data_IF_330933116468
#
_entry.id   IF_330933116468
#
_cell.length_a   1.000
_cell.length_b   1.000
_cell.length_c   1.000
_cell.angle_alpha   90.00
_cell.angle_beta   90.00
_cell.angle_gamma   90.00
#
_symmetry.space_group_name_H-M   'P 1'
#
loop_
_entity.id
_entity.type
_entity.pdbx_description
1 polymer ?
2 polymer ?
3 polymer ?
4 non-polymer ?
5 non-polymer ?
6 non-polymer ?
7 non-polymer ?
8 non-polymer ?
9 water ?
#
loop_
_entity_poly.entity_id
_entity_poly.type
_entity_poly.pdbx_seq_one_letter_code
_entity_poly.pdbx_strand_id
2 'polydeoxyribonucleotide' '(DA)(DA)(DG)(DA)(DC)(8OG)(DT)(DG)(DG)(DA)(DC)' ?
3 'polydeoxyribonucleotide' '(DT)(DG)(DT)(DC)(DC)(DA)(3DR)(DG)(DT)(DC)(DT)' ?
#
# COMPACT_ATOMS: atom_id res chain seq x y z
N UNK A 2 3.38 -34.46 -13.64
CA UNK A 2 2.99 -33.09 -13.27
C UNK A 2 2.21 -33.12 -11.96
N UNK A 3 1.51 -32.02 -11.65
CA UNK A 3 0.86 -31.85 -10.37
C UNK A 3 -0.42 -31.04 -10.54
N UNK A 4 -1.49 -31.46 -9.86
CA UNK A 4 -2.72 -30.66 -9.78
C UNK A 4 -2.46 -29.36 -9.01
N UNK A 5 -3.36 -28.39 -9.22
CA UNK A 5 -3.08 -27.01 -8.83
C UNK A 5 -2.91 -26.84 -7.32
N UNK A 6 -3.88 -27.30 -6.52
CA UNK A 6 -3.82 -27.05 -5.09
C UNK A 6 -2.59 -27.72 -4.48
N UNK A 7 -2.23 -28.90 -4.97
CA UNK A 7 -1.08 -29.62 -4.45
C UNK A 7 0.23 -28.94 -4.85
N UNK A 8 0.30 -28.41 -6.07
CA UNK A 8 1.48 -27.63 -6.45
C UNK A 8 1.64 -26.42 -5.53
N UNK A 9 0.55 -25.70 -5.26
CA UNK A 9 0.61 -24.52 -4.42
C UNK A 9 1.00 -24.89 -2.99
N UNK A 10 0.34 -25.89 -2.41
CA UNK A 10 0.62 -26.23 -1.03
C UNK A 10 2.06 -26.71 -0.86
N UNK A 11 2.54 -27.58 -1.75
CA UNK A 11 3.90 -28.10 -1.59
C UNK A 11 4.93 -27.00 -1.85
N UNK A 12 4.71 -26.19 -2.89
CA UNK A 12 5.61 -25.05 -3.11
C UNK A 12 5.60 -24.12 -1.90
N UNK A 13 4.42 -23.89 -1.32
CA UNK A 13 4.34 -22.98 -0.17
C UNK A 13 5.16 -23.48 0.99
N UNK A 14 5.17 -24.81 1.21
CA UNK A 14 5.98 -25.40 2.26
C UNK A 14 7.47 -25.30 1.94
N UNK A 15 7.84 -25.51 0.68
CA UNK A 15 9.24 -25.37 0.26
C UNK A 15 9.75 -23.94 0.40
N UNK A 16 8.90 -22.95 0.11
CA UNK A 16 9.29 -21.57 -0.06
C UNK A 16 8.91 -20.68 1.12
N UNK A 17 8.38 -21.23 2.21
CA UNK A 17 7.78 -20.39 3.25
C UNK A 17 8.76 -19.33 3.76
N UNK A 18 8.28 -18.09 3.82
CA UNK A 18 9.07 -16.96 4.31
C UNK A 18 8.55 -16.53 5.68
N UNK A 19 9.46 -16.47 6.65
CA UNK A 19 9.07 -16.10 8.02
C UNK A 19 9.07 -14.58 8.19
N UNK A 20 8.11 -13.95 7.58
CA UNK A 20 8.05 -12.50 7.63
C UNK A 20 7.48 -12.01 8.97
N UNK A 21 7.93 -10.84 9.45
CA UNK A 21 7.59 -10.40 10.81
C UNK A 21 6.10 -10.22 11.07
N UNK A 22 5.32 -9.88 10.05
CA UNK A 22 3.89 -9.63 10.21
C UNK A 22 3.04 -10.88 10.00
N UNK A 23 3.65 -12.05 9.92
CA UNK A 23 2.88 -13.27 9.66
C UNK A 23 2.46 -13.96 10.96
N UNK A 24 1.31 -14.63 10.90
CA UNK A 24 0.80 -15.42 12.02
C UNK A 24 0.58 -14.54 13.23
N UNK A 25 0.06 -13.35 13.00
CA UNK A 25 -0.36 -12.42 14.05
C UNK A 25 -1.86 -12.54 14.25
N UNK A 26 -2.31 -12.26 15.46
CA UNK A 26 -3.74 -12.18 15.69
C UNK A 26 -4.29 -10.76 15.63
N UNK A 27 -3.45 -9.75 15.85
CA UNK A 27 -3.91 -8.36 15.93
C UNK A 27 -4.29 -7.83 14.55
N UNK A 28 -5.56 -7.57 14.28
CA UNK A 28 -5.94 -7.10 12.94
C UNK A 28 -5.30 -5.76 12.58
N UNK A 29 -5.03 -4.91 13.56
CA UNK A 29 -4.42 -3.63 13.25
C UNK A 29 -2.98 -3.80 12.75
N UNK A 30 -2.18 -4.62 13.44
CA UNK A 30 -0.81 -4.88 12.99
C UNK A 30 -0.80 -5.50 11.60
N UNK A 31 -1.74 -6.39 11.32
CA UNK A 31 -1.84 -6.97 9.98
C UNK A 31 -2.22 -5.89 8.95
N UNK A 32 -3.23 -5.07 9.28
CA UNK A 32 -3.60 -3.99 8.37
C UNK A 32 -2.42 -3.09 8.03
N UNK A 33 -1.63 -2.69 9.03
CA UNK A 33 -0.50 -1.82 8.73
C UNK A 33 0.43 -2.50 7.73
N UNK A 34 0.74 -3.78 7.94
CA UNK A 34 1.63 -4.45 7.00
C UNK A 34 1.02 -4.51 5.61
N UNK A 35 -0.28 -4.82 5.50
CA UNK A 35 -0.92 -4.95 4.19
C UNK A 35 -0.96 -3.62 3.44
N UNK A 36 -1.26 -2.53 4.15
CA UNK A 36 -1.26 -1.23 3.48
C UNK A 36 0.14 -0.89 3.02
N UNK A 37 1.12 -1.15 3.88
CA UNK A 37 2.51 -0.86 3.55
C UNK A 37 2.97 -1.66 2.34
N UNK A 38 2.46 -2.89 2.18
CA UNK A 38 2.83 -3.77 1.09
C UNK A 38 2.23 -3.39 -0.26
N UNK A 39 1.22 -2.53 -0.29
CA UNK A 39 0.60 -2.18 -1.59
C UNK A 39 1.65 -1.57 -2.51
N UNK A 40 1.91 -2.24 -3.64
CA UNK A 40 2.88 -1.80 -4.63
C UNK A 40 4.24 -1.48 -4.00
N UNK A 41 4.64 -2.28 -3.00
CA UNK A 41 5.90 -2.04 -2.28
C UNK A 41 6.48 -3.38 -1.85
N UNK A 42 7.77 -3.57 -2.13
CA UNK A 42 8.45 -4.84 -1.85
C UNK A 42 8.54 -5.16 -0.37
N UNK A 43 8.45 -6.47 -0.06
CA UNK A 43 8.55 -6.96 1.32
C UNK A 43 9.79 -6.40 2.03
N UNK A 44 10.93 -6.36 1.34
CA UNK A 44 12.17 -5.92 2.01
C UNK A 44 12.07 -4.47 2.47
N UNK A 45 11.40 -3.61 1.68
CA UNK A 45 11.18 -2.24 2.13
C UNK A 45 10.24 -2.21 3.31
N UNK A 46 9.14 -2.96 3.24
CA UNK A 46 8.17 -2.94 4.33
C UNK A 46 8.83 -3.39 5.62
N UNK A 47 9.74 -4.37 5.54
CA UNK A 47 10.47 -4.82 6.72
C UNK A 47 11.26 -3.72 7.41
N UNK A 48 11.65 -2.69 6.67
CA UNK A 48 12.38 -1.57 7.25
C UNK A 48 11.49 -0.55 7.93
N UNK A 49 10.16 -0.61 7.70
CA UNK A 49 9.22 0.37 8.24
C UNK A 49 8.21 -0.22 9.22
N UNK A 50 7.81 -1.47 9.05
CA UNK A 50 6.67 -1.98 9.80
C UNK A 50 6.92 -2.00 11.30
N UNK A 51 8.05 -2.59 11.75
CA UNK A 51 8.33 -2.64 13.19
C UNK A 51 8.41 -1.24 13.79
N UNK A 52 9.07 -0.32 13.09
CA UNK A 52 9.20 1.05 13.58
C UNK A 52 7.84 1.72 13.71
N UNK A 53 6.99 1.54 12.68
CA UNK A 53 5.66 2.15 12.70
C UNK A 53 4.82 1.58 13.84
N UNK A 54 4.85 0.25 14.01
CA UNK A 54 4.13 -0.39 15.09
C UNK A 54 4.60 0.11 16.45
N UNK A 55 5.90 0.39 16.59
CA UNK A 55 6.42 0.90 17.86
C UNK A 55 5.90 2.28 18.17
N UNK A 56 5.78 3.14 17.16
CA UNK A 56 5.34 4.50 17.42
C UNK A 56 3.82 4.58 17.53
N UNK A 57 3.09 3.75 16.76
CA UNK A 57 1.63 3.76 16.75
C UNK A 57 1.15 2.33 16.99
N UNK A 58 1.18 1.86 18.24
CA UNK A 58 0.93 0.42 18.49
C UNK A 58 -0.52 -0.01 18.35
N UNK A 59 -1.48 0.92 18.29
CA UNK A 59 -2.90 0.59 18.25
C UNK A 59 -3.63 1.55 17.32
N UNK A 60 -4.82 1.12 16.91
CA UNK A 60 -5.78 2.00 16.24
C UNK A 60 -5.90 3.34 16.97
N UNK A 61 -6.13 3.28 18.29
CA UNK A 61 -6.32 4.51 19.06
C UNK A 61 -5.08 5.38 19.05
N UNK A 62 -3.90 4.76 19.09
CA UNK A 62 -2.66 5.54 19.08
C UNK A 62 -2.44 6.20 17.73
N UNK A 63 -2.70 5.47 16.64
CA UNK A 63 -2.60 6.07 15.32
C UNK A 63 -3.61 7.20 15.16
N UNK A 64 -4.83 7.02 15.68
CA UNK A 64 -5.85 8.06 15.57
C UNK A 64 -5.41 9.32 16.29
N UNK A 65 -4.80 9.16 17.47
CA UNK A 65 -4.42 10.30 18.31
C UNK A 65 -3.19 11.03 17.80
N UNK A 66 -2.37 10.36 16.99
CA UNK A 66 -1.12 10.94 16.52
C UNK A 66 -1.40 12.15 15.63
N UNK A 67 -0.38 13.00 15.50
CA UNK A 67 -0.46 14.07 14.52
C UNK A 67 -0.25 13.49 13.11
N UNK A 68 -0.92 14.09 12.13
CA UNK A 68 -0.74 13.67 10.76
C UNK A 68 0.71 13.84 10.33
N UNK A 69 1.35 14.93 10.77
CA UNK A 69 2.76 15.15 10.44
C UNK A 69 3.64 14.00 10.90
N UNK A 70 3.41 13.49 12.12
CA UNK A 70 4.20 12.37 12.58
C UNK A 70 3.97 11.13 11.73
N UNK A 71 2.72 10.87 11.33
CA UNK A 71 2.45 9.70 10.50
C UNK A 71 3.13 9.85 9.15
N UNK A 72 3.04 11.04 8.54
CA UNK A 72 3.70 11.27 7.26
C UNK A 72 5.22 11.13 7.39
N UNK A 73 5.80 11.64 8.48
CA UNK A 73 7.24 11.50 8.69
C UNK A 73 7.66 10.04 8.73
N UNK A 74 6.87 9.21 9.42
CA UNK A 74 7.15 7.78 9.51
C UNK A 74 7.06 7.11 8.15
N UNK A 75 6.21 7.60 7.26
CA UNK A 75 5.96 6.97 5.97
C UNK A 75 7.03 7.29 4.93
N UNK A 76 7.73 8.40 5.08
CA UNK A 76 8.55 8.91 4.00
C UNK A 76 9.58 7.87 3.57
N UNK A 77 9.56 7.57 2.27
CA UNK A 77 10.41 6.56 1.67
C UNK A 77 9.65 5.36 1.17
N UNK A 78 8.44 5.12 1.70
CA UNK A 78 7.61 4.03 1.23
C UNK A 78 6.90 4.35 -0.09
N UNK A 79 6.73 5.63 -0.42
CA UNK A 79 6.03 5.99 -1.65
C UNK A 79 4.51 5.92 -1.49
N UNK A 80 3.83 6.36 -2.54
CA UNK A 80 2.36 6.39 -2.58
C UNK A 80 1.81 6.85 -1.23
N UNK A 81 2.13 8.11 -0.92
CA UNK A 81 1.94 8.67 0.41
C UNK A 81 0.47 8.90 0.77
N UNK A 82 -0.45 8.88 -0.21
CA UNK A 82 -1.86 8.88 0.18
C UNK A 82 -2.17 7.73 1.12
N UNK A 83 -1.42 6.63 1.03
CA UNK A 83 -1.67 5.47 1.90
C UNK A 83 -1.57 5.85 3.37
N UNK A 84 -0.63 6.75 3.71
CA UNK A 84 -0.44 7.13 5.11
C UNK A 84 -1.66 7.87 5.63
N UNK A 85 -2.21 8.79 4.81
CA UNK A 85 -3.39 9.52 5.21
C UNK A 85 -4.59 8.59 5.33
N UNK A 86 -4.75 7.66 4.38
CA UNK A 86 -5.92 6.80 4.43
C UNK A 86 -5.86 5.85 5.60
N UNK A 87 -4.68 5.30 5.86
CA UNK A 87 -4.49 4.44 7.03
C UNK A 87 -4.81 5.20 8.31
N UNK A 88 -4.30 6.43 8.43
CA UNK A 88 -4.59 7.19 9.64
C UNK A 88 -6.08 7.49 9.76
N UNK A 89 -6.72 7.84 8.63
CA UNK A 89 -8.15 8.13 8.65
C UNK A 89 -8.93 6.90 9.11
N UNK A 90 -8.53 5.72 8.61
CA UNK A 90 -9.20 4.50 9.03
C UNK A 90 -9.11 4.32 10.54
N UNK A 91 -7.92 4.59 11.10
CA UNK A 91 -7.77 4.53 12.55
C UNK A 91 -8.66 5.55 13.25
N UNK A 92 -8.74 6.77 12.72
CA UNK A 92 -9.59 7.79 13.34
C UNK A 92 -11.06 7.40 13.29
N UNK A 93 -11.51 6.85 12.16
CA UNK A 93 -12.89 6.40 12.07
C UNK A 93 -13.16 5.29 13.08
N UNK A 94 -12.27 4.29 13.15
CA UNK A 94 -12.50 3.17 14.03
C UNK A 94 -12.39 3.58 15.50
N UNK A 95 -11.49 4.51 15.81
CA UNK A 95 -11.37 5.01 17.17
C UNK A 95 -12.64 5.73 17.61
N UNK A 96 -13.22 6.55 16.73
CA UNK A 96 -14.38 7.34 17.13
C UNK A 96 -15.68 6.56 17.03
N UNK A 97 -15.75 5.56 16.17
CA UNK A 97 -17.00 4.90 15.83
C UNK A 97 -17.06 3.44 16.20
N UNK A 98 -15.92 2.77 16.37
CA UNK A 98 -15.86 1.32 16.54
C UNK A 98 -15.17 0.93 17.85
N UNK A 99 -15.09 1.85 18.81
CA UNK A 99 -14.41 1.57 20.05
C UNK A 99 -12.93 1.25 19.94
N UNK A 100 -12.27 1.71 18.88
CA UNK A 100 -10.85 1.48 18.71
C UNK A 100 -10.47 0.17 18.07
N UNK A 101 -11.41 -0.54 17.43
CA UNK A 101 -11.14 -1.82 16.80
C UNK A 101 -11.53 -1.79 15.33
N UNK A 102 -10.86 -2.62 14.55
CA UNK A 102 -11.23 -2.80 13.15
C UNK A 102 -12.43 -3.73 13.05
N UNK A 103 -13.21 -3.61 11.99
CA UNK A 103 -14.31 -4.56 11.76
C UNK A 103 -13.75 -5.93 11.39
N UNK A 104 -14.65 -6.92 11.37
CA UNK A 104 -14.28 -8.30 11.05
C UNK A 104 -15.19 -8.90 9.98
N UNK A 105 -15.69 -8.08 9.08
CA UNK A 105 -16.27 -8.58 7.83
C UNK A 105 -15.58 -7.89 6.66
N UNK A 106 -15.51 -8.59 5.54
CA UNK A 106 -14.86 -8.06 4.36
C UNK A 106 -15.50 -6.75 3.91
N UNK A 107 -16.84 -6.74 3.87
CA UNK A 107 -17.56 -5.57 3.38
C UNK A 107 -17.27 -4.35 4.24
N UNK A 108 -17.29 -4.52 5.58
CA UNK A 108 -17.05 -3.38 6.47
C UNK A 108 -15.62 -2.88 6.36
N UNK A 109 -14.67 -3.79 6.14
CA UNK A 109 -13.29 -3.35 5.91
C UNK A 109 -13.17 -2.57 4.61
N UNK A 110 -13.86 -3.00 3.56
CA UNK A 110 -13.75 -2.29 2.28
C UNK A 110 -14.34 -0.89 2.34
N UNK A 111 -15.21 -0.62 3.31
CA UNK A 111 -15.75 0.71 3.50
C UNK A 111 -14.73 1.69 4.08
N UNK A 112 -13.61 1.21 4.54
CA UNK A 112 -12.68 2.10 5.20
C UNK A 112 -11.63 2.63 4.22
N UNK A 113 -11.16 3.87 4.40
CA UNK A 113 -10.19 4.44 3.46
C UNK A 113 -8.91 3.64 3.37
N UNK A 114 -8.45 3.43 2.14
CA UNK A 114 -7.22 2.72 1.88
C UNK A 114 -7.38 1.22 1.80
N UNK A 115 -8.54 0.69 2.14
CA UNK A 115 -8.78 -0.75 2.17
C UNK A 115 -9.66 -1.09 0.96
N UNK A 116 -9.05 -1.67 -0.07
CA UNK A 116 -9.77 -2.19 -1.19
C UNK A 116 -9.99 -3.68 -1.05
N UNK A 117 -10.40 -4.34 -2.13
CA UNK A 117 -10.72 -5.78 -2.04
C UNK A 117 -9.56 -6.62 -1.55
N UNK A 118 -8.34 -6.33 -1.99
CA UNK A 118 -7.20 -7.16 -1.60
C UNK A 118 -6.85 -6.96 -0.13
N UNK A 119 -6.77 -5.71 0.33
CA UNK A 119 -6.43 -5.50 1.73
C UNK A 119 -7.51 -6.04 2.64
N UNK A 120 -8.78 -5.92 2.24
CA UNK A 120 -9.87 -6.47 3.04
C UNK A 120 -9.76 -7.99 3.14
N UNK A 121 -9.61 -8.66 2.00
CA UNK A 121 -9.44 -10.11 2.03
C UNK A 121 -8.17 -10.51 2.78
N UNK A 122 -7.12 -9.69 2.69
CA UNK A 122 -5.89 -10.00 3.39
C UNK A 122 -6.04 -9.92 4.89
N UNK A 123 -6.72 -8.88 5.38
CA UNK A 123 -6.97 -8.79 6.82
C UNK A 123 -7.84 -9.95 7.28
N UNK A 124 -8.91 -10.26 6.54
CA UNK A 124 -9.75 -11.38 6.93
C UNK A 124 -8.99 -12.70 6.93
N UNK A 125 -8.15 -12.95 5.91
CA UNK A 125 -7.42 -14.21 5.86
C UNK A 125 -6.29 -14.23 6.89
N UNK A 126 -5.52 -13.15 6.98
CA UNK A 126 -4.29 -13.21 7.77
C UNK A 126 -4.54 -12.96 9.25
N UNK A 127 -5.44 -12.04 9.59
CA UNK A 127 -5.76 -11.74 10.98
C UNK A 127 -6.81 -12.69 11.54
N UNK A 128 -7.82 -13.04 10.74
CA UNK A 128 -8.94 -13.84 11.24
C UNK A 128 -8.99 -15.26 10.68
N UNK A 129 -8.08 -15.64 9.78
CA UNK A 129 -8.14 -16.96 9.13
C UNK A 129 -9.50 -17.24 8.52
N UNK A 130 -10.06 -16.24 7.86
CA UNK A 130 -11.34 -16.36 7.19
C UNK A 130 -11.16 -16.32 5.68
N UNK A 131 -11.93 -17.12 4.93
CA UNK A 131 -11.70 -17.24 3.49
C UNK A 131 -12.24 -16.04 2.71
N UNK A 132 -11.76 -15.93 1.49
CA UNK A 132 -12.12 -14.81 0.63
C UNK A 132 -11.26 -14.82 -0.61
N UNK A 133 -11.46 -13.82 -1.45
CA UNK A 133 -10.75 -13.68 -2.71
C UNK A 133 -9.66 -12.63 -2.51
N UNK A 134 -8.42 -13.10 -2.39
CA UNK A 134 -7.25 -12.24 -2.20
C UNK A 134 -6.43 -12.32 -3.48
N UNK A 135 -6.50 -11.27 -4.29
CA UNK A 135 -5.90 -11.24 -5.62
C UNK A 135 -5.01 -9.99 -5.74
N UNK A 136 -3.73 -10.16 -5.48
CA UNK A 136 -2.69 -9.13 -5.70
C UNK A 136 -1.67 -9.71 -6.68
N UNK A 137 -0.51 -9.06 -6.79
CA UNK A 137 0.37 -9.35 -7.92
C UNK A 137 0.92 -10.78 -7.86
N UNK A 138 1.21 -11.28 -6.65
CA UNK A 138 1.75 -12.64 -6.52
C UNK A 138 0.70 -13.71 -6.80
N UNK A 139 -0.48 -13.58 -6.22
CA UNK A 139 -1.58 -14.50 -6.51
C UNK A 139 -1.91 -14.49 -8.00
N UNK A 140 -2.02 -13.29 -8.58
CA UNK A 140 -2.29 -13.16 -10.01
C UNK A 140 -1.26 -13.93 -10.83
N UNK A 141 0.02 -13.79 -10.46
CA UNK A 141 1.08 -14.49 -11.15
C UNK A 141 0.90 -16.01 -11.07
N UNK A 142 0.55 -16.53 -9.88
CA UNK A 142 0.40 -17.99 -9.74
C UNK A 142 -0.72 -18.49 -10.64
N UNK A 143 -1.88 -17.82 -10.60
CA UNK A 143 -3.04 -18.29 -11.36
C UNK A 143 -2.80 -18.15 -12.86
N UNK A 144 -2.14 -17.07 -13.29
CA UNK A 144 -1.81 -16.94 -14.71
C UNK A 144 -0.85 -18.02 -15.16
N UNK A 145 0.16 -18.30 -14.34
CA UNK A 145 1.17 -19.29 -14.70
C UNK A 145 0.58 -20.69 -14.72
N UNK A 146 -0.22 -21.04 -13.71
CA UNK A 146 -0.68 -22.42 -13.52
C UNK A 146 -1.91 -22.76 -14.33
N UNK A 147 -2.89 -21.85 -14.40
CA UNK A 147 -4.19 -22.15 -14.98
C UNK A 147 -4.42 -21.47 -16.32
N UNK A 148 -3.61 -20.49 -16.68
CA UNK A 148 -3.77 -19.76 -17.94
C UNK A 148 -2.47 -19.73 -18.73
N UNK A 149 -1.77 -20.87 -18.75
CA UNK A 149 -0.38 -20.91 -19.20
C UNK A 149 -0.23 -20.37 -20.63
N UNK A 150 -1.17 -20.67 -21.52
CA UNK A 150 -1.00 -20.31 -22.93
C UNK A 150 -1.72 -19.01 -23.33
N UNK A 151 -2.26 -18.26 -22.37
CA UNK A 151 -3.10 -17.12 -22.68
C UNK A 151 -2.28 -15.84 -22.76
N UNK A 152 -2.52 -15.04 -23.80
CA UNK A 152 -1.75 -13.82 -24.04
C UNK A 152 -2.16 -12.73 -23.06
N UNK A 153 -3.46 -12.57 -22.84
CA UNK A 153 -3.99 -11.54 -21.94
C UNK A 153 -5.20 -12.11 -21.22
N UNK A 154 -5.24 -11.93 -19.90
CA UNK A 154 -6.27 -12.50 -19.04
C UNK A 154 -6.68 -11.44 -18.05
N UNK A 155 -7.98 -11.17 -17.96
CA UNK A 155 -8.44 -10.15 -17.02
C UNK A 155 -8.65 -10.76 -15.63
N UNK A 156 -8.60 -9.90 -14.62
CA UNK A 156 -8.90 -10.33 -13.26
C UNK A 156 -10.31 -10.91 -13.16
N UNK A 157 -11.23 -10.44 -13.99
CA UNK A 157 -12.58 -11.00 -14.04
C UNK A 157 -12.52 -12.50 -14.27
N UNK A 158 -11.62 -12.96 -15.14
CA UNK A 158 -11.54 -14.38 -15.42
C UNK A 158 -10.89 -15.14 -14.28
N UNK A 159 -9.95 -14.49 -13.57
CA UNK A 159 -9.26 -15.14 -12.47
C UNK A 159 -10.13 -15.25 -11.24
N UNK A 160 -10.98 -14.23 -10.98
CA UNK A 160 -11.72 -14.15 -9.73
C UNK A 160 -12.43 -15.46 -9.34
N UNK A 161 -13.22 -16.10 -10.20
CA UNK A 161 -13.95 -17.30 -9.76
C UNK A 161 -13.03 -18.44 -9.39
N UNK A 162 -11.86 -18.50 -10.01
CA UNK A 162 -10.91 -19.58 -9.71
C UNK A 162 -10.21 -19.33 -8.38
N UNK A 163 -9.86 -18.07 -8.10
CA UNK A 163 -9.35 -17.74 -6.78
C UNK A 163 -10.38 -18.04 -5.71
N UNK A 164 -11.65 -17.68 -5.97
CA UNK A 164 -12.72 -17.95 -5.01
C UNK A 164 -12.88 -19.44 -4.79
N UNK A 165 -12.91 -20.21 -5.88
CA UNK A 165 -13.19 -21.63 -5.80
C UNK A 165 -12.08 -22.40 -5.10
N UNK A 166 -10.83 -21.95 -5.21
CA UNK A 166 -9.72 -22.71 -4.66
C UNK A 166 -9.35 -22.32 -3.25
N UNK A 167 -9.91 -21.25 -2.72
CA UNK A 167 -9.58 -20.87 -1.36
C UNK A 167 -10.19 -21.89 -0.39
N UNK A 168 -9.39 -22.52 0.47
CA UNK A 168 -9.96 -23.46 1.44
C UNK A 168 -10.76 -22.75 2.52
N UNK A 169 -11.81 -23.42 2.98
CA UNK A 169 -12.70 -22.78 3.96
C UNK A 169 -12.00 -22.53 5.29
N UNK A 170 -11.21 -23.47 5.78
CA UNK A 170 -10.63 -23.37 7.12
C UNK A 170 -9.13 -23.15 7.12
N UNK A 171 -8.55 -22.74 6.00
CA UNK A 171 -7.10 -22.62 5.99
C UNK A 171 -6.61 -21.42 5.19
N UNK A 172 -7.38 -20.33 5.18
CA UNK A 172 -7.10 -19.25 4.24
C UNK A 172 -5.73 -18.60 4.50
N UNK A 173 -5.38 -18.40 5.77
CA UNK A 173 -4.12 -17.72 6.07
C UNK A 173 -2.95 -18.48 5.46
N UNK A 174 -2.84 -19.78 5.76
CA UNK A 174 -1.72 -20.57 5.26
C UNK A 174 -1.77 -20.70 3.73
N UNK A 175 -2.97 -20.77 3.17
CA UNK A 175 -3.12 -20.86 1.71
C UNK A 175 -2.59 -19.62 1.02
N UNK A 176 -2.96 -18.45 1.52
CA UNK A 176 -2.51 -17.26 0.82
C UNK A 176 -1.04 -16.95 1.08
N UNK A 177 -0.49 -17.37 2.23
CA UNK A 177 0.95 -17.30 2.40
C UNK A 177 1.65 -18.14 1.34
N UNK A 178 1.10 -19.34 1.05
CA UNK A 178 1.69 -20.20 0.03
C UNK A 178 1.61 -19.55 -1.34
N UNK A 179 0.46 -18.96 -1.68
CA UNK A 179 0.35 -18.27 -2.96
C UNK A 179 1.32 -17.10 -3.05
N UNK A 180 1.42 -16.31 -1.96
CA UNK A 180 2.36 -15.18 -1.96
C UNK A 180 3.77 -15.66 -2.20
N UNK A 181 4.17 -16.72 -1.51
CA UNK A 181 5.54 -17.19 -1.56
C UNK A 181 5.85 -17.86 -2.90
N UNK A 182 4.90 -18.62 -3.44
CA UNK A 182 5.12 -19.25 -4.74
C UNK A 182 5.13 -18.21 -5.85
N UNK A 183 4.23 -17.23 -5.77
CA UNK A 183 4.20 -16.16 -6.77
C UNK A 183 5.51 -15.38 -6.82
N UNK A 184 6.04 -15.03 -5.65
CA UNK A 184 7.29 -14.27 -5.65
C UNK A 184 8.41 -15.12 -6.23
N UNK A 185 8.38 -16.43 -5.97
CA UNK A 185 9.37 -17.32 -6.54
C UNK A 185 9.25 -17.36 -8.07
N UNK A 186 8.04 -17.52 -8.58
CA UNK A 186 7.82 -17.54 -10.03
C UNK A 186 8.33 -16.25 -10.66
N UNK A 187 8.03 -15.12 -10.03
CA UNK A 187 8.51 -13.85 -10.58
C UNK A 187 10.03 -13.81 -10.69
N UNK A 188 10.74 -14.60 -9.87
CA UNK A 188 12.19 -14.66 -9.98
C UNK A 188 12.70 -15.63 -11.04
N UNK A 189 12.04 -16.76 -11.27
CA UNK A 189 12.62 -17.86 -12.04
C UNK A 189 12.02 -18.02 -13.43
N UNK A 190 10.88 -17.40 -13.73
CA UNK A 190 10.35 -17.41 -15.09
C UNK A 190 10.00 -15.97 -15.48
N UNK A 191 9.72 -15.78 -16.76
CA UNK A 191 9.24 -14.47 -17.21
C UNK A 191 7.99 -14.11 -16.41
N UNK A 192 8.02 -12.93 -15.79
CA UNK A 192 6.94 -12.49 -14.89
C UNK A 192 5.58 -12.83 -15.48
N UNK A 193 4.86 -13.80 -14.91
CA UNK A 193 3.57 -14.19 -15.50
C UNK A 193 2.56 -13.06 -15.56
N UNK A 194 2.66 -12.07 -14.67
CA UNK A 194 1.74 -10.93 -14.67
C UNK A 194 1.85 -10.06 -15.91
N UNK A 195 2.90 -10.22 -16.72
CA UNK A 195 2.94 -9.53 -18.00
C UNK A 195 1.81 -9.99 -18.92
N UNK A 196 1.22 -11.15 -18.66
CA UNK A 196 0.08 -11.62 -19.45
C UNK A 196 -1.25 -11.26 -18.83
N UNK A 197 -1.23 -10.42 -17.81
CA UNK A 197 -2.46 -9.84 -17.29
C UNK A 197 -2.97 -8.75 -18.25
N UNK A 198 -4.28 -8.72 -18.45
CA UNK A 198 -4.88 -7.67 -19.24
C UNK A 198 -4.61 -6.28 -18.67
N UNK A 199 -4.32 -6.17 -17.38
CA UNK A 199 -4.12 -4.90 -16.68
C UNK A 199 -2.65 -4.53 -16.51
N UNK A 200 -1.73 -5.32 -17.07
CA UNK A 200 -0.32 -4.95 -17.02
C UNK A 200 -0.07 -3.59 -17.66
N UNK A 201 0.57 -2.69 -16.90
CA UNK A 201 0.86 -1.34 -17.34
C UNK A 201 2.20 -0.91 -16.76
N UNK A 202 2.65 0.28 -17.14
CA UNK A 202 3.84 0.88 -16.54
C UNK A 202 3.57 2.36 -16.30
N UNK A 203 4.26 2.93 -15.31
CA UNK A 203 4.07 4.34 -15.00
C UNK A 203 4.85 5.21 -15.97
N UNK A 204 4.47 6.49 -16.01
CA UNK A 204 5.24 7.49 -16.72
C UNK A 204 6.61 7.67 -16.05
N UNK A 205 7.54 8.23 -16.81
CA UNK A 205 8.85 8.58 -16.28
C UNK A 205 8.71 9.34 -14.96
N UNK A 206 9.44 8.90 -13.95
CA UNK A 206 9.38 9.57 -12.64
C UNK A 206 10.15 10.89 -12.67
N UNK A 207 11.31 10.91 -13.31
CA UNK A 207 12.10 12.15 -13.39
C UNK A 207 11.30 13.25 -14.07
N UNK A 208 11.20 14.40 -13.40
CA UNK A 208 10.45 15.52 -13.93
C UNK A 208 8.96 15.38 -13.85
N UNK A 209 8.46 14.37 -13.15
CA UNK A 209 7.03 14.09 -13.16
C UNK A 209 6.28 14.93 -12.14
N UNK A 210 4.96 15.00 -12.32
CA UNK A 210 4.13 15.66 -11.33
C UNK A 210 4.23 15.00 -9.97
N UNK A 211 4.25 13.66 -9.93
CA UNK A 211 4.26 12.99 -8.64
C UNK A 211 5.62 13.13 -7.94
N UNK A 212 6.71 13.27 -8.69
CA UNK A 212 7.97 13.61 -8.04
C UNK A 212 7.85 14.95 -7.32
N UNK A 213 7.21 15.92 -7.95
CA UNK A 213 7.05 17.22 -7.31
C UNK A 213 6.08 17.13 -6.13
N UNK A 214 5.01 16.34 -6.28
CA UNK A 214 4.10 16.14 -5.14
C UNK A 214 4.87 15.72 -3.91
N UNK A 215 5.73 14.69 -4.04
CA UNK A 215 6.40 14.12 -2.88
C UNK A 215 7.39 15.12 -2.30
N UNK A 216 8.09 15.84 -3.17
CA UNK A 216 9.02 16.86 -2.68
C UNK A 216 8.31 17.95 -1.91
N UNK A 217 7.19 18.44 -2.43
CA UNK A 217 6.48 19.53 -1.76
C UNK A 217 6.03 19.11 -0.37
N UNK A 218 5.57 17.87 -0.22
CA UNK A 218 5.17 17.43 1.10
C UNK A 218 6.36 17.37 2.02
N UNK A 219 7.50 16.86 1.54
CA UNK A 219 8.69 16.82 2.40
C UNK A 219 9.13 18.22 2.81
N UNK A 220 9.04 19.18 1.88
CA UNK A 220 9.48 20.53 2.20
C UNK A 220 8.61 21.15 3.29
N UNK A 221 7.30 20.91 3.24
CA UNK A 221 6.42 21.46 4.25
C UNK A 221 6.60 20.72 5.58
N UNK A 222 6.76 19.40 5.54
CA UNK A 222 7.04 18.67 6.77
C UNK A 222 8.29 19.17 7.45
N UNK A 223 9.33 19.50 6.67
CA UNK A 223 10.59 19.96 7.23
C UNK A 223 10.53 21.37 7.79
N UNK A 224 9.53 22.16 7.40
CA UNK A 224 9.49 23.60 7.71
C UNK A 224 8.06 24.04 7.99
N UNK A 225 7.51 23.66 9.15
CA UNK A 225 6.18 24.15 9.52
C UNK A 225 6.14 25.68 9.45
N UNK A 226 5.07 26.21 8.85
CA UNK A 226 4.91 27.64 8.70
C UNK A 226 5.54 28.22 7.46
N UNK A 227 6.14 27.40 6.59
CA UNK A 227 6.79 27.91 5.40
C UNK A 227 5.81 28.73 4.58
N UNK A 228 6.24 29.91 4.12
CA UNK A 228 5.39 30.73 3.30
C UNK A 228 5.18 30.15 1.92
N UNK A 229 4.07 30.53 1.29
CA UNK A 229 3.72 29.95 0.00
C UNK A 229 4.81 30.24 -1.04
N UNK A 230 5.32 31.49 -1.06
CA UNK A 230 6.35 31.80 -2.05
C UNK A 230 7.66 31.11 -1.72
N UNK A 231 8.03 31.05 -0.43
CA UNK A 231 9.20 30.30 -0.02
C UNK A 231 9.13 28.84 -0.44
N UNK A 232 7.94 28.24 -0.34
CA UNK A 232 7.81 26.85 -0.78
C UNK A 232 8.12 26.72 -2.28
N UNK A 233 7.65 27.67 -3.08
CA UNK A 233 7.97 27.63 -4.51
C UNK A 233 9.47 27.80 -4.75
N UNK A 234 10.10 28.69 -4.01
CA UNK A 234 11.54 28.90 -4.14
C UNK A 234 12.29 27.62 -3.82
N UNK A 235 11.88 26.92 -2.75
CA UNK A 235 12.58 25.71 -2.35
C UNK A 235 12.34 24.58 -3.34
N UNK A 236 11.13 24.46 -3.90
CA UNK A 236 10.91 23.46 -4.92
C UNK A 236 11.77 23.74 -6.14
N UNK A 237 11.84 25.01 -6.58
CA UNK A 237 12.69 25.34 -7.73
C UNK A 237 14.15 25.02 -7.43
N UNK A 238 14.60 25.29 -6.21
CA UNK A 238 15.98 24.98 -5.87
C UNK A 238 16.23 23.49 -5.95
N UNK A 239 15.29 22.68 -5.48
CA UNK A 239 15.46 21.23 -5.58
C UNK A 239 15.55 20.82 -7.03
N UNK A 240 14.62 21.32 -7.85
CA UNK A 240 14.58 20.95 -9.26
C UNK A 240 15.86 21.33 -9.98
N UNK A 241 16.38 22.53 -9.72
CA UNK A 241 17.60 22.95 -10.41
C UNK A 241 18.81 22.18 -9.91
N UNK A 242 18.84 21.90 -8.60
CA UNK A 242 19.92 21.10 -8.03
C UNK A 242 19.91 19.68 -8.60
N UNK A 243 18.74 19.19 -8.99
CA UNK A 243 18.61 17.91 -9.66
C UNK A 243 18.81 18.00 -11.16
N UNK A 244 19.07 19.20 -11.69
CA UNK A 244 19.33 19.39 -13.10
C UNK A 244 18.12 19.79 -13.92
N UNK A 245 16.94 19.87 -13.32
CA UNK A 245 15.73 20.27 -14.04
C UNK A 245 15.50 21.78 -13.90
N UNK A 246 14.60 22.29 -14.74
CA UNK A 246 14.36 23.73 -14.79
C UNK A 246 13.29 24.13 -13.77
N UNK A 247 13.06 25.43 -13.65
CA UNK A 247 12.11 25.92 -12.67
C UNK A 247 10.68 25.48 -12.98
N UNK A 248 9.89 25.32 -11.94
CA UNK A 248 8.52 24.84 -12.09
C UNK A 248 7.63 26.01 -12.47
N UNK A 249 6.81 25.83 -13.50
CA UNK A 249 5.98 26.95 -13.93
C UNK A 249 4.90 27.22 -12.89
N UNK A 250 4.44 28.49 -12.86
CA UNK A 250 3.56 28.92 -11.79
C UNK A 250 2.25 28.13 -11.77
N UNK A 251 1.67 27.85 -12.94
CA UNK A 251 0.43 27.08 -12.98
C UNK A 251 0.63 25.68 -12.38
N UNK A 252 1.75 25.03 -12.66
CA UNK A 252 1.97 23.67 -12.16
C UNK A 252 2.18 23.68 -10.65
N UNK A 253 2.99 24.64 -10.16
CA UNK A 253 3.19 24.77 -8.73
C UNK A 253 1.86 24.96 -8.00
N UNK A 254 1.06 25.92 -8.46
CA UNK A 254 -0.16 26.25 -7.72
C UNK A 254 -1.16 25.10 -7.82
N UNK A 255 -1.21 24.40 -8.96
CA UNK A 255 -2.14 23.29 -9.10
C UNK A 255 -1.77 22.12 -8.20
N UNK A 256 -0.48 21.76 -8.16
CA UNK A 256 -0.03 20.67 -7.30
C UNK A 256 -0.29 21.00 -5.84
N UNK A 257 0.04 22.24 -5.43
CA UNK A 257 -0.16 22.60 -4.03
C UNK A 257 -1.64 22.56 -3.67
N UNK A 258 -2.50 23.03 -4.58
CA UNK A 258 -3.93 22.97 -4.32
C UNK A 258 -4.38 21.52 -4.13
N UNK A 259 -3.82 20.61 -4.93
CA UNK A 259 -4.16 19.19 -4.83
C UNK A 259 -3.74 18.66 -3.46
N UNK A 260 -2.51 19.00 -3.04
CA UNK A 260 -1.99 18.44 -1.80
C UNK A 260 -2.77 18.95 -0.59
N UNK A 261 -3.19 20.21 -0.62
CA UNK A 261 -4.03 20.73 0.45
C UNK A 261 -5.38 20.02 0.43
N UNK A 262 -5.97 19.85 -0.76
CA UNK A 262 -7.28 19.22 -0.85
C UNK A 262 -7.23 17.79 -0.33
N UNK A 263 -6.11 17.11 -0.58
CA UNK A 263 -5.98 15.71 -0.16
C UNK A 263 -5.66 15.57 1.32
N UNK A 264 -5.24 16.65 1.97
CA UNK A 264 -4.99 16.62 3.40
C UNK A 264 -3.54 16.45 3.82
N UNK A 265 -2.57 16.69 2.93
CA UNK A 265 -1.17 16.54 3.35
C UNK A 265 -0.70 17.70 4.22
N UNK A 266 -1.23 18.89 3.98
CA UNK A 266 -0.94 20.00 4.86
C UNK A 266 -2.05 21.03 4.66
N UNK A 267 -2.08 22.02 5.53
CA UNK A 267 -3.11 23.03 5.49
C UNK A 267 -2.50 24.40 5.26
N UNK A 268 -3.34 25.32 4.79
CA UNK A 268 -2.98 26.71 4.61
C UNK A 268 -3.48 27.52 5.80
N UNK A 269 -2.58 28.26 6.44
CA UNK A 269 -2.94 29.23 7.47
C UNK A 269 -2.37 30.56 7.00
N UNK A 270 -3.26 31.41 6.50
CA UNK A 270 -2.92 32.67 5.87
C UNK A 270 -2.30 32.40 4.53
N UNK A 271 -1.00 32.67 4.43
CA UNK A 271 -0.23 32.32 3.26
C UNK A 271 0.83 31.26 3.55
N UNK A 272 0.84 30.71 4.77
CA UNK A 272 1.82 29.75 5.25
C UNK A 272 1.21 28.36 5.29
N UNK A 273 2.08 27.34 5.21
CA UNK A 273 1.64 25.95 5.17
C UNK A 273 2.12 25.20 6.40
N UNK A 274 1.27 24.31 6.92
CA UNK A 274 1.59 23.49 8.09
C UNK A 274 1.12 22.06 7.85
N UNK A 275 2.02 21.11 8.04
CA UNK A 275 1.63 19.71 8.03
C UNK A 275 1.12 19.36 9.42
#
# INVERSE_FOLDING_TARGET
GHMAFVERVRTQGALLYRDLPWRNLDDPYAVLVSEVMLQQTQVVRVGKYWNRFMGMFPTIDALAAASTADVLAQWQGLGYNRRALALKRTAEVCSAERGGTLPATNEELQALPGIGPATAAGVMAFAYNRPGVYLETNVRTVFLHELFADREKVSDRELWPLVEATCPEDDARAWYYALLDYGAHLKAVVANPSRRSAHHTRQSTFEGSRRQKRAELVRLVLAEPGIGIDELAERLDAFERDAGRKGVDAATFTSIVADLVAEGFFRREGDAFFA
#
